data_IF_154999832128
#
_entry.id   IF_154999832128
#
_cell.length_a   1.000
_cell.length_b   1.000
_cell.length_c   1.000
_cell.angle_alpha   90.00
_cell.angle_beta   90.00
_cell.angle_gamma   90.00
#
_symmetry.space_group_name_H-M   'P 1'
#
loop_
_entity.id
_entity.type
_entity.pdbx_description
1 polymer ?
#
# COMPACT_ATOMS: atom_id res chain seq x y z
N UNK A 1 4.95 5.88 24.90
CA UNK A 1 6.05 4.49 24.23
C UNK A 1 5.36 4.26 22.83
N UNK A 2 3.52 3.45 22.98
CA UNK A 2 3.62 3.26 21.75
C UNK A 2 3.02 4.35 20.52
N UNK A 3 2.60 5.16 20.94
CA UNK A 3 2.83 6.30 20.11
C UNK A 3 4.29 6.72 19.55
N UNK A 4 5.08 6.92 20.27
CA UNK A 4 6.45 6.92 19.56
C UNK A 4 6.75 5.69 18.84
N UNK A 5 6.76 4.71 18.78
CA UNK A 5 7.28 3.32 18.08
C UNK A 5 6.16 3.78 16.65
N UNK A 6 4.65 4.19 16.84
CA UNK A 6 4.14 4.18 15.51
C UNK A 6 4.50 5.38 14.94
N UNK A 7 5.14 6.11 15.32
CA UNK A 7 5.02 7.30 14.09
C UNK A 7 6.91 7.10 13.81
N UNK A 8 7.53 6.20 14.64
CA UNK A 8 9.17 5.69 14.08
C UNK A 8 9.03 5.17 12.99
N UNK A 9 7.82 4.04 13.16
CA UNK A 9 7.45 3.42 11.78
C UNK A 9 7.30 3.92 10.91
N UNK A 10 6.70 5.12 11.15
CA UNK A 10 5.87 6.09 9.62
C UNK A 10 7.40 7.12 9.22
N UNK A 11 7.83 7.34 10.19
CA UNK A 11 9.02 8.31 9.36
C UNK A 11 10.15 7.50 8.71
N UNK A 12 10.41 5.54 9.07
CA UNK A 12 10.95 4.52 8.60
C UNK A 12 10.95 4.79 7.34
N UNK A 13 9.28 4.55 7.01
CA UNK A 13 8.38 4.23 5.75
C UNK A 13 9.22 5.35 4.80
N UNK A 14 9.04 6.71 5.07
CA UNK A 14 9.24 8.65 4.43
C UNK A 14 10.66 8.04 3.79
N UNK A 15 11.49 7.63 5.16
CA UNK A 15 12.79 7.99 5.00
C UNK A 15 13.26 6.79 3.58
N UNK A 16 12.98 5.45 4.40
CA UNK A 16 13.45 4.48 3.26
C UNK A 16 13.16 4.71 1.66
N UNK A 17 11.46 4.94 1.71
CA UNK A 17 11.27 5.30 0.04
C UNK A 17 12.46 6.47 -0.49
N UNK A 18 12.25 7.77 0.20
CA UNK A 18 13.30 8.55 -0.10
C UNK A 18 14.69 8.61 -0.41
N UNK A 19 15.04 7.74 0.37
CA UNK A 19 16.57 7.25 -0.08
C UNK A 19 16.41 6.23 -1.08
N UNK A 20 15.21 5.66 -1.14
CA UNK A 20 15.69 4.44 -2.13
C UNK A 20 15.52 4.92 -3.55
N UNK A 21 14.52 6.27 -3.79
CA UNK A 21 14.40 7.14 -4.92
C UNK A 21 15.80 7.07 -5.28
N UNK A 22 15.98 8.49 -4.49
CA UNK A 22 17.06 9.27 -4.68
C UNK A 22 18.46 8.49 -4.96
N UNK A 23 18.54 6.98 -4.39
CA UNK A 23 19.77 6.32 -4.53
C UNK A 23 19.52 5.40 -6.26
N UNK A 24 18.70 5.22 -6.66
CA UNK A 24 18.01 4.93 -7.85
C UNK A 24 18.16 6.36 -8.99
N UNK A 25 17.72 7.15 -8.53
CA UNK A 25 17.94 7.97 -9.45
C UNK A 25 19.68 8.85 -9.36
N UNK A 26 20.45 8.35 -8.49
CA UNK A 26 21.90 8.96 -8.49
C UNK A 26 22.70 7.53 -9.60
N UNK A 27 21.99 6.73 -8.83
CA UNK A 27 22.79 5.45 -9.70
C UNK A 27 22.74 5.37 -10.97
N UNK A 28 21.18 5.85 -11.72
CA UNK A 28 21.09 5.64 -12.82
C UNK A 28 21.70 7.11 -13.52
N UNK A 29 21.84 8.47 -13.29
CA UNK A 29 22.92 9.34 -13.86
C UNK A 29 24.32 8.67 -13.82
N UNK A 30 24.60 7.94 -13.03
CA UNK A 30 26.32 7.34 -12.77
C UNK A 30 26.55 6.51 -13.27
N UNK A 31 25.66 5.84 -14.00
CA UNK A 31 26.02 4.59 -14.79
C UNK A 31 25.30 5.05 -16.05
N UNK A 32 24.24 5.72 -16.47
CA UNK A 32 23.42 5.84 -17.85
C UNK A 32 23.01 4.20 -17.72
N UNK A 33 22.16 3.01 -16.65
CA UNK A 33 21.16 2.47 -16.74
C UNK A 33 20.05 2.78 -16.98
N UNK A 34 19.25 1.92 -17.75
CA UNK A 34 17.89 2.25 -17.80
C UNK A 34 16.87 1.55 -16.50
N UNK A 35 15.82 2.64 -16.78
CA UNK A 35 14.53 2.75 -15.96
C UNK A 35 14.02 1.81 -15.05
N UNK A 36 14.55 0.42 -15.53
CA UNK A 36 14.17 -1.30 -15.16
C UNK A 36 15.27 -1.19 -13.78
N UNK A 37 16.21 -0.92 -14.09
CA UNK A 37 17.20 -0.98 -13.04
C UNK A 37 16.96 -0.26 -11.88
N UNK A 38 16.95 1.03 -12.06
CA UNK A 38 16.24 2.41 -11.33
C UNK A 38 15.03 1.54 -9.97
N UNK A 39 13.69 0.83 -10.74
CA UNK A 39 12.90 0.84 -10.02
C UNK A 39 12.99 -0.76 -9.56
N UNK A 40 13.74 -1.29 -9.83
CA UNK A 40 14.36 -3.00 -9.64
C UNK A 40 15.13 -2.30 -7.64
N UNK A 41 15.83 -1.38 -8.36
CA UNK A 41 16.73 -0.92 -7.26
C UNK A 41 16.24 -0.22 -5.88
N UNK A 42 15.08 0.71 -6.27
CA UNK A 42 14.21 1.12 -5.66
C UNK A 42 13.66 0.42 -4.39
N UNK A 43 12.94 -1.08 -4.91
CA UNK A 43 11.83 -1.51 -4.58
C UNK A 43 12.80 -2.92 -3.59
N UNK A 44 14.24 -2.96 -4.21
CA UNK A 44 14.63 -3.52 -3.24
C UNK A 44 15.05 -3.15 -1.74
N UNK A 45 15.66 -1.93 -2.45
CA UNK A 45 16.22 -0.97 -0.98
C UNK A 45 14.94 -0.60 0.14
N UNK A 46 13.83 -0.13 -0.33
CA UNK A 46 12.73 -0.19 0.17
C UNK A 46 12.28 -1.06 1.03
N UNK A 47 12.02 -2.11 0.76
CA UNK A 47 11.61 -3.43 1.16
C UNK A 47 12.81 -3.38 2.46
N UNK A 48 14.37 -3.95 2.05
CA UNK A 48 15.67 -4.01 2.88
C UNK A 48 15.34 -2.90 3.74
N UNK A 49 15.06 -1.81 3.80
CA UNK A 49 14.96 -0.73 5.01
C UNK A 49 13.65 -1.22 5.88
N UNK A 50 12.71 -1.02 5.34
CA UNK A 50 11.51 -1.09 6.41
C UNK A 50 11.28 -2.47 6.88
N UNK A 51 11.44 -3.68 6.07
CA UNK A 51 11.29 -5.00 6.22
C UNK A 51 11.91 -5.04 7.84
N UNK A 52 13.67 -4.93 8.31
CA UNK A 52 13.93 -5.33 9.29
C UNK A 52 14.26 -4.06 10.43
N UNK A 53 13.76 -3.06 9.62
CA UNK A 53 13.26 -2.03 10.53
C UNK A 53 11.64 -2.20 11.87
N UNK A 54 11.20 -2.28 10.76
CA UNK A 54 9.84 -2.79 10.94
C UNK A 54 10.05 -4.28 12.26
N UNK A 55 10.34 -5.34 11.96
CA UNK A 55 11.15 -6.45 13.00
C UNK A 55 11.93 -5.93 13.93
N UNK A 56 13.11 -5.03 13.96
CA UNK A 56 13.74 -4.31 14.87
C UNK A 56 12.23 -3.95 16.09
N UNK A 57 11.50 -2.86 15.43
CA UNK A 57 10.47 -2.01 16.37
C UNK A 57 10.08 -2.89 17.15
N UNK A 58 9.30 -4.23 16.44
CA UNK A 58 8.55 -5.00 16.69
C UNK A 58 9.11 -6.14 18.17
N UNK A 59 10.24 -6.62 17.71
CA UNK A 59 10.81 -7.10 18.32
C UNK A 59 11.85 -6.96 19.50
N UNK A 60 12.46 -5.51 19.71
CA UNK A 60 13.49 -5.16 20.60
C UNK A 60 12.54 -3.93 21.39
N UNK A 61 11.87 -2.69 20.55
CA UNK A 61 11.38 -1.79 20.94
C UNK A 61 10.19 -2.47 21.71
N UNK A 62 9.03 -3.02 21.17
CA UNK A 62 7.85 -3.33 21.63
C UNK A 62 7.84 -4.56 22.57
N UNK A 63 8.66 -5.10 22.19
CA UNK A 63 8.97 -6.79 22.28
C UNK A 63 7.55 -7.81 22.58
N UNK A 64 7.34 -7.75 21.01
CA UNK A 64 5.68 -8.40 21.00
C UNK A 64 6.41 -9.36 19.59
N UNK A 65 5.78 -10.13 19.80
CA UNK A 65 5.65 -11.20 18.05
C UNK A 65 5.22 -10.41 16.95
N UNK A 66 5.91 -10.73 16.07
CA UNK A 66 5.42 -10.30 14.60
C UNK A 66 3.83 -11.17 14.40
N UNK A 67 3.46 -11.73 14.54
CA UNK A 67 1.83 -12.23 14.38
C UNK A 67 0.94 -10.95 15.17
N UNK A 68 1.36 -10.26 15.93
CA UNK A 68 0.58 -9.29 16.63
C UNK A 68 0.08 -8.41 15.91
N UNK A 69 1.20 -8.08 14.82
CA UNK A 69 0.91 -6.99 13.77
C UNK A 69 -0.09 -7.17 12.94
N UNK A 70 -0.77 -9.01 12.93
CA UNK A 70 -2.10 -9.41 12.53
C UNK A 70 -1.13 -10.14 11.48
N UNK A 71 -0.03 -10.83 11.01
CA UNK A 71 0.37 -11.96 10.00
C UNK A 71 0.19 -13.43 10.51
N UNK A 72 0.40 -14.31 9.86
CA UNK A 72 0.22 -15.36 10.08
C UNK A 72 1.07 -16.23 8.99
N UNK A 73 1.21 -17.26 9.35
CA UNK A 73 1.75 -18.57 8.54
C UNK A 73 1.09 -19.31 7.50
N UNK A 74 -0.29 -18.99 7.90
CA UNK A 74 -1.71 -19.48 6.94
C UNK A 74 -1.90 -18.55 5.40
N UNK A 75 -1.13 -18.68 4.87
CA UNK A 75 -1.51 -16.98 4.11
C UNK A 75 -2.30 -17.07 3.11
N UNK A 76 -2.93 -18.51 2.46
CA UNK A 76 -3.55 -19.14 1.46
C UNK A 76 -4.79 -17.59 1.71
N UNK A 77 -5.83 -17.96 2.59
CA UNK A 77 -7.21 -17.30 2.64
C UNK A 77 -7.13 -16.31 2.75
N UNK A 78 -6.51 -15.52 3.75
CA UNK A 78 -6.09 -13.91 3.67
C UNK A 78 -5.78 -13.14 2.53
N UNK A 79 -4.77 -13.98 1.50
CA UNK A 79 -4.46 -13.59 0.24
C UNK A 79 -5.51 -13.60 -0.41
N UNK A 80 -5.88 -14.89 -0.56
CA UNK A 80 -6.90 -15.44 -1.30
C UNK A 80 -8.25 -13.69 -1.22
N UNK A 81 -8.52 -13.08 -0.20
CA UNK A 81 -9.74 -12.64 0.32
C UNK A 81 -9.56 -11.21 -0.04
N UNK A 82 -7.82 -10.87 0.03
CA UNK A 82 -7.34 -9.59 -0.13
C UNK A 82 -7.57 -9.15 -1.99
N UNK A 83 -6.95 -10.38 -2.52
CA UNK A 83 -6.78 -10.47 -4.30
C UNK A 83 -8.20 -10.29 -4.45
N UNK A 84 -9.20 -11.22 -3.71
CA UNK A 84 -10.72 -11.32 -4.67
C UNK A 84 -11.37 -9.98 -4.21
N UNK A 85 -11.46 -9.52 -3.42
CA UNK A 85 -12.05 -7.99 -3.16
C UNK A 85 -11.23 -7.19 -3.71
N UNK A 86 -10.10 -6.82 -4.10
CA UNK A 86 -9.43 -6.19 -5.77
C UNK A 86 -10.11 -6.47 -6.82
N UNK A 87 -9.94 -7.78 -6.99
CA UNK A 87 -9.87 -8.07 -8.34
C UNK A 87 -11.61 -7.59 -8.90
N UNK A 88 -12.16 -7.90 -7.93
CA UNK A 88 -14.26 -8.60 -8.26
C UNK A 88 -14.87 -6.86 -8.03
N UNK A 89 -13.86 -5.88 -7.21
CA UNK A 89 -14.57 -4.84 -6.83
C UNK A 89 -13.67 -3.57 -8.35
N UNK A 90 -13.33 -4.23 -8.65
CA UNK A 90 -12.49 -3.85 -9.89
C UNK A 90 -13.16 -4.38 -11.43
N UNK A 91 -13.45 -5.62 -11.59
CA UNK A 91 -14.16 -5.85 -12.65
C UNK A 91 -15.56 -5.25 -12.36
N UNK A 92 -16.51 -4.70 -11.45
CA UNK A 92 -17.48 -4.01 -11.53
C UNK A 92 -17.52 -3.11 -11.75
N UNK A 93 -16.46 -2.24 -10.96
CA UNK A 93 -16.09 -0.76 -11.72
C UNK A 93 -15.49 -0.95 -13.14
N UNK A 94 -14.84 -1.85 -13.82
CA UNK A 94 -14.22 -1.20 -15.03
C UNK A 94 -14.58 -1.94 -16.34
N UNK A 95 -15.44 -3.35 -15.91
CA UNK A 95 -16.11 -3.66 -17.15
C UNK A 95 -17.31 -2.65 -17.33
N UNK A 96 -18.34 -2.28 -16.78
CA UNK A 96 -18.97 -1.70 -16.86
C UNK A 96 -18.35 -0.15 -18.08
N UNK A 97 -17.52 0.44 -17.15
CA UNK A 97 -16.89 1.55 -17.87
C UNK A 97 -16.30 1.14 -19.53
N UNK A 98 -15.74 0.11 -19.57
CA UNK A 98 -15.98 -0.54 -21.30
C UNK A 98 -17.08 -0.42 -21.70
N UNK A 99 -17.80 -1.39 -20.92
CA UNK A 99 -19.22 -1.66 -21.71
C UNK A 99 -20.09 -0.30 -22.44
N UNK A 100 -19.70 1.02 -21.43
CA UNK A 100 -20.38 2.65 -21.59
C UNK A 100 -19.91 2.94 -22.72
N UNK A 101 -18.85 2.32 -23.07
CA UNK A 101 -17.99 3.29 -24.29
C UNK A 101 -16.92 4.16 -23.17
N UNK A 102 -16.74 4.23 -22.52
CA UNK A 102 -16.23 5.70 -21.42
C UNK A 102 -14.52 5.09 -21.71
N UNK A 103 -14.20 4.16 -22.07
CA UNK A 103 -12.37 3.20 -22.23
C UNK A 103 -12.97 2.58 -23.11
N UNK A 104 -11.99 2.48 -23.62
CA UNK A 104 -11.97 1.66 -24.72
C UNK A 104 -9.93 0.74 -25.01
N UNK A 105 -10.43 -0.22 -25.32
CA UNK A 105 -8.99 -1.30 -25.82
C UNK A 105 -8.69 -1.70 -27.04
N UNK A 106 -7.76 -0.92 -27.27
CA UNK A 106 -7.01 -0.87 -29.13
C UNK A 106 -5.92 -2.24 -29.25
N UNK A 107 -5.84 -2.98 -27.88
CA UNK A 107 -4.64 -3.70 -28.03
C UNK A 107 -4.56 -4.65 -26.68
N UNK A 108 -4.51 -5.76 -26.81
CA UNK A 108 -3.72 -6.66 -26.39
C UNK A 108 -3.00 -7.67 -26.06
N UNK A 109 -1.66 -7.10 -25.95
CA UNK A 109 -0.39 -8.30 -25.86
C UNK A 109 -0.25 -9.01 -24.60
N UNK A 110 -0.75 -10.36 -24.91
CA UNK A 110 -0.83 -11.26 -24.02
C UNK A 110 0.76 -11.80 -23.51
N UNK A 111 1.72 -11.48 -23.90
CA UNK A 111 3.33 -11.41 -23.71
C UNK A 111 3.71 -10.19 -22.98
N UNK A 112 3.65 -9.15 -23.39
CA UNK A 112 3.94 -7.93 -22.32
C UNK A 112 2.91 -8.49 -21.22
N UNK A 113 1.65 -8.25 -21.11
CA UNK A 113 0.99 -8.44 -19.90
C UNK A 113 1.39 -9.59 -19.37
N UNK A 114 1.98 -10.70 -19.02
CA UNK A 114 2.44 -11.82 -18.29
C UNK A 114 3.94 -11.22 -17.87
N UNK A 115 4.89 -10.38 -18.86
CA UNK A 115 5.46 -9.53 -18.04
C UNK A 115 5.43 -8.64 -17.15
N UNK A 116 4.88 -7.79 -17.51
CA UNK A 116 4.32 -6.65 -16.74
C UNK A 116 3.72 -7.69 -15.56
N UNK A 117 2.66 -8.17 -15.39
CA UNK A 117 2.31 -9.15 -14.25
C UNK A 117 3.22 -9.55 -13.16
N UNK A 118 4.00 -10.29 -14.04
CA UNK A 118 5.47 -10.46 -13.18
C UNK A 118 6.14 -9.58 -12.76
N UNK A 119 6.79 -8.84 -13.20
CA UNK A 119 7.72 -8.12 -12.91
C UNK A 119 7.54 -6.59 -12.20
N UNK A 120 5.99 -6.00 -12.92
CA UNK A 120 5.58 -5.15 -11.82
C UNK A 120 5.20 -5.75 -10.45
N UNK A 121 4.20 -7.27 -10.53
CA UNK A 121 4.30 -7.89 -9.88
C UNK A 121 5.08 -7.95 -8.47
N UNK A 122 6.07 -8.19 -8.75
CA UNK A 122 7.31 -7.86 -7.39
C UNK A 122 7.99 -6.97 -7.63
N UNK A 123 8.10 -5.81 -7.96
CA UNK A 123 8.29 -4.84 -7.94
C UNK A 123 7.05 -4.03 -6.87
N UNK A 124 5.73 -4.23 -7.16
CA UNK A 124 4.85 -3.12 -6.37
C UNK A 124 4.99 -4.06 -5.33
N UNK A 125 5.23 -5.53 -4.76
CA UNK A 125 5.05 -6.24 -3.75
C UNK A 125 6.50 -5.66 -2.53
N UNK A 126 7.27 -5.67 -3.60
CA UNK A 126 8.55 -4.86 -2.74
C UNK A 126 8.95 -3.63 -2.37
N UNK A 127 8.13 -2.76 -3.30
CA UNK A 127 8.57 -0.68 -2.92
C UNK A 127 7.23 -0.86 -2.65
N UNK A 128 5.82 -0.98 -2.87
CA UNK A 128 4.88 -0.28 -1.82
C UNK A 128 4.17 -1.29 -0.90
N UNK A 129 3.67 -2.70 -1.65
CA UNK A 129 2.63 -3.46 -0.89
C UNK A 129 2.97 -3.72 0.34
N UNK A 130 4.36 -4.54 0.66
CA UNK A 130 4.88 -4.95 1.89
C UNK A 130 4.88 -3.65 2.76
N UNK A 131 6.27 -3.32 2.10
CA UNK A 131 6.96 -2.34 3.23
C UNK A 131 5.76 -1.43 3.64
N UNK A 132 5.05 -0.65 2.76
CA UNK A 132 3.63 0.17 3.61
C UNK A 132 3.05 -0.19 4.18
N UNK A 133 2.49 -1.46 4.08
CA UNK A 133 1.23 -2.34 5.14
C UNK A 133 2.13 -2.47 6.17
N UNK A 134 2.99 -3.36 6.52
CA UNK A 134 4.49 -3.58 7.84
C UNK A 134 4.25 -2.34 8.39
N UNK A 135 4.80 -1.30 7.75
CA UNK A 135 5.10 0.07 8.81
C UNK A 135 3.48 0.85 8.91
N UNK A 136 2.81 0.58 8.05
CA UNK A 136 1.32 1.86 8.70
C UNK A 136 -0.02 0.86 9.57
N UNK A 137 -0.31 -0.22 8.54
CA UNK A 137 -1.29 -1.14 9.19
C UNK A 137 -0.96 -1.95 9.88
N UNK A 138 0.49 -2.54 9.64
CA UNK A 138 1.26 -3.58 10.62
C UNK A 138 1.71 -2.52 12.20
N UNK A 139 2.52 -1.73 11.84
CA UNK A 139 3.66 -1.58 13.37
C UNK A 139 2.38 -0.11 13.52
N UNK A 140 2.56 0.63 13.07
CA UNK A 140 1.42 2.01 13.46
C UNK A 140 0.30 2.48 13.85
N UNK A 141 -0.23 1.64 12.92
CA UNK A 141 -2.06 1.63 13.39
C UNK A 141 -2.04 0.46 14.84
N UNK A 142 -1.58 -0.97 14.82
CA UNK A 142 -1.50 -1.77 15.49
C UNK A 142 -0.95 -0.44 17.23
N UNK A 143 0.21 0.06 17.14
CA UNK A 143 0.75 0.73 18.27
C UNK A 143 -0.07 2.01 18.82
N UNK A 144 -0.90 2.48 17.64
CA UNK A 144 -1.84 3.60 17.83
C UNK A 144 -3.17 3.24 18.83
N UNK A 145 -3.55 1.78 17.71
CA UNK A 145 -4.81 1.13 18.51
C UNK A 145 -4.88 0.93 19.48
N UNK A 146 -3.65 0.18 20.23
CA UNK A 146 -3.57 -0.94 21.35
C UNK A 146 -3.01 0.63 22.03
N UNK A 147 -2.65 2.14 22.06
CA UNK A 147 -2.37 3.12 22.58
C UNK A 147 -3.25 4.33 23.00
N UNK A 148 -3.88 4.30 22.29
CA UNK A 148 -5.11 5.28 21.88
C UNK A 148 -6.22 4.96 21.72
N UNK A 149 -6.68 3.45 21.23
CA UNK A 149 -7.70 3.20 20.72
C UNK A 149 -8.25 3.23 18.95
N UNK A 150 -9.03 2.89 18.82
CA UNK A 150 -9.83 2.43 17.62
C UNK A 150 -9.90 3.57 16.59
N UNK A 151 -10.38 4.44 16.96
CA UNK A 151 -10.97 6.16 16.20
C UNK A 151 -9.63 6.57 15.97
N UNK A 152 -8.55 6.81 17.00
CA UNK A 152 -7.42 7.63 16.73
C UNK A 152 -6.64 7.16 16.02
N UNK A 153 -6.35 5.90 15.88
CA UNK A 153 -5.38 4.83 15.53
C UNK A 153 -5.96 5.53 13.86
N UNK A 154 -7.21 5.06 13.46
CA UNK A 154 -8.09 4.95 11.96
C UNK A 154 -7.60 6.47 11.71
N UNK A 155 -7.71 7.30 12.27
CA UNK A 155 -7.85 9.19 12.19
C UNK A 155 -6.24 9.83 11.62
N UNK A 156 -5.84 8.83 12.64
CA UNK A 156 -4.26 9.24 12.47
C UNK A 156 -3.38 8.33 11.12
N UNK A 157 -3.84 7.26 11.42
CA UNK A 157 -2.86 6.48 9.95
C UNK A 157 -3.06 7.00 8.63
N UNK A 158 -4.35 7.38 8.59
CA UNK A 158 -5.35 7.24 7.40
C UNK A 158 -4.78 9.12 6.93
N UNK A 159 -4.83 10.15 8.08
CA UNK A 159 -4.01 11.36 7.88
C UNK A 159 -2.59 11.45 7.14
N UNK A 160 -1.84 10.54 8.36
CA UNK A 160 -0.51 10.53 8.28
C UNK A 160 0.12 9.78 6.70
N UNK A 161 -0.76 9.01 5.91
CA UNK A 161 -0.36 8.19 4.74
C UNK A 161 0.01 9.37 3.78
N UNK A 162 -1.10 10.24 3.04
CA UNK A 162 -0.95 11.25 2.43
C UNK A 162 0.37 12.06 2.75
N UNK A 163 0.51 12.66 4.05
CA UNK A 163 1.83 13.57 4.80
C UNK A 163 2.83 12.73 4.14
N UNK A 164 3.09 11.17 4.54
CA UNK A 164 4.30 10.82 3.79
C UNK A 164 5.23 10.91 3.13
N UNK A 165 4.62 11.47 1.90
CA UNK A 165 5.01 12.45 1.25
C UNK A 165 6.03 13.68 1.24
N UNK A 166 5.89 14.27 2.23
CA UNK A 166 6.92 15.27 3.12
C UNK A 166 8.30 14.62 3.49
N UNK A 167 8.11 13.08 3.97
CA UNK A 167 9.22 12.82 4.81
C UNK A 167 10.17 12.30 3.31
N UNK A 168 9.42 11.12 2.13
CA UNK A 168 10.05 11.00 1.46
C UNK A 168 10.72 12.12 0.57
N UNK A 169 10.01 13.10 0.24
CA UNK A 169 10.75 13.97 -0.24
C UNK A 169 12.18 15.01 0.36
N UNK A 170 11.77 15.11 1.49
CA UNK A 170 12.66 15.11 2.44
C UNK A 170 14.13 14.05 2.48
N UNK A 171 13.76 13.08 2.10
CA UNK A 171 14.68 12.09 2.21
C UNK A 171 15.32 11.71 0.93
N UNK A 172 15.00 12.51 -0.06
CA UNK A 172 14.62 12.48 -1.66
C UNK A 172 15.79 13.59 -1.97
N UNK A 173 15.17 14.45 -0.91
CA UNK A 173 16.37 15.85 -1.50
C UNK A 173 17.44 16.64 -0.56
N UNK A 174 18.04 15.78 0.29
CA UNK A 174 18.91 15.42 1.47
C UNK A 174 20.09 14.27 0.11
N UNK A 175 19.50 13.33 0.10
CA UNK A 175 20.02 12.34 -0.62
C UNK A 175 20.74 13.28 -2.28
N UNK A 176 19.98 13.75 -2.34
CA UNK A 176 20.15 14.46 -3.92
C UNK A 176 21.49 15.59 -3.65
N UNK A 177 20.90 16.75 -2.28
CA UNK A 177 22.53 17.56 -1.69
C UNK A 177 23.37 17.11 -1.70
N UNK A 178 23.77 15.83 -1.19
CA UNK A 178 25.01 15.30 -0.61
C UNK A 178 25.81 14.53 -1.35
N UNK A 179 24.66 13.83 -3.04
CA UNK A 179 25.25 13.06 -4.13
C UNK A 179 25.37 14.57 -5.29
N UNK A 180 25.72 15.77 -4.83
CA UNK A 180 26.11 16.77 -5.39
C UNK A 180 25.05 17.08 -7.19
N UNK A 181 23.80 16.70 -6.50
CA UNK A 181 22.74 16.75 -7.59
C UNK A 181 22.03 17.87 -7.47
N UNK A 182 21.51 18.13 -8.60
CA UNK A 182 20.03 19.31 -8.75
C UNK A 182 18.75 18.32 -8.08
N UNK A 183 18.56 19.52 -6.99
CA UNK A 183 17.67 18.44 -6.09
C UNK A 183 16.10 19.39 -6.63
N UNK A 184 16.25 19.87 -7.59
CA UNK A 184 14.65 20.89 -8.34
C UNK A 184 13.79 21.35 -7.06
N UNK A 185 12.84 21.52 -7.20
CA UNK A 185 11.95 22.50 -6.64
C UNK A 185 11.20 21.01 -5.30
N UNK A 186 11.28 21.31 -4.21
CA UNK A 186 11.02 20.65 -2.95
C UNK A 186 9.14 20.17 -2.85
N UNK A 187 8.57 19.47 -4.31
CA UNK A 187 7.39 19.17 -4.58
C UNK A 187 6.97 17.75 -3.28
N UNK A 188 6.01 17.63 -2.08
CA UNK A 188 5.57 16.36 -1.72
C UNK A 188 4.66 16.11 -2.12
N UNK A 189 3.53 16.58 -3.14
CA UNK A 189 2.92 15.70 -4.27
C UNK A 189 3.56 15.90 -5.32
N UNK A 190 3.53 14.15 -5.99
CA UNK A 190 4.32 13.60 -7.32
C UNK A 190 4.13 14.52 -8.37
N UNK A 191 4.65 14.65 -9.43
CA UNK A 191 4.65 15.75 -10.13
C UNK A 191 3.28 15.35 -11.05
N UNK A 192 2.33 16.39 -11.65
CA UNK A 192 1.29 16.03 -12.60
C UNK A 192 0.36 15.78 -11.58
N UNK A 193 0.39 15.43 -10.63
CA UNK A 193 -1.24 15.23 -9.48
C UNK A 193 -1.53 16.30 -9.13
N UNK A 194 -3.38 16.57 -9.33
CA UNK A 194 -3.42 17.72 -8.23
C UNK A 194 -3.89 17.38 -6.54
N UNK A 195 -3.20 17.99 -5.97
CA UNK A 195 -2.88 18.18 -4.60
C UNK A 195 -4.22 17.90 -3.63
N UNK A 196 -5.11 18.16 -3.91
CA UNK A 196 -6.20 17.50 -3.76
C UNK A 196 -6.69 16.14 -4.03
N UNK A 197 -6.60 15.86 -5.30
CA UNK A 197 -7.50 14.53 -5.57
C UNK A 197 -6.15 13.38 -5.20
N UNK A 198 -4.83 13.60 -5.16
CA UNK A 198 -3.96 13.34 -4.26
C UNK A 198 -4.09 12.63 -2.81
N UNK A 199 -4.17 13.76 -1.76
CA UNK A 199 -5.10 13.38 -0.52
C UNK A 199 -6.52 12.70 -0.55
N UNK A 200 -6.98 12.98 -1.37
CA UNK A 200 -8.14 11.96 -1.14
C UNK A 200 -8.08 11.27 -1.17
N UNK A 201 -7.64 10.71 -2.44
CA UNK A 201 -7.19 9.08 -2.95
C UNK A 201 -6.38 8.75 -1.89
N UNK A 202 -5.28 9.04 -1.65
CA UNK A 202 -4.80 8.55 -0.79
C UNK A 202 -5.36 8.46 0.68
N UNK A 203 -6.08 8.80 1.71
CA UNK A 203 -7.40 9.19 2.56
C UNK A 203 -8.05 8.02 2.49
N UNK A 204 -9.14 7.86 1.00
CA UNK A 204 -9.72 6.87 0.78
C UNK A 204 -9.04 5.90 1.02
N UNK A 205 -7.85 5.02 -0.02
CA UNK A 205 -7.27 4.05 -0.34
C UNK A 205 -6.77 3.77 1.22
N UNK A 206 -6.30 4.36 2.05
CA UNK A 206 -6.12 4.08 3.38
C UNK A 206 -7.27 3.64 4.37
N UNK A 207 -8.16 4.07 3.86
CA UNK A 207 -9.13 3.84 4.79
C UNK A 207 -10.38 2.48 4.91
N UNK A 208 -10.14 2.52 3.10
CA UNK A 208 -9.92 0.46 2.63
C UNK A 208 -8.89 -0.56 2.78
N UNK A 209 -7.89 0.22 3.27
CA UNK A 209 -6.93 -0.66 3.68
C UNK A 209 -6.88 -1.41 5.05
N UNK A 210 -7.30 0.00 6.00
CA UNK A 210 -7.56 -0.23 7.59
C UNK A 210 -8.99 -1.20 6.92
N UNK A 211 -9.82 -1.06 6.63
CA UNK A 211 -11.06 -2.08 6.51
C UNK A 211 -10.36 -3.32 6.24
N UNK A 212 -9.60 -3.46 5.44
CA UNK A 212 -9.18 -5.03 5.22
C UNK A 212 -8.39 -5.25 6.26
N UNK A 213 -7.50 -5.01 6.52
CA UNK A 213 -6.70 -4.96 8.05
C UNK A 213 -7.51 -5.24 9.66
N UNK A 214 -8.95 -4.70 9.49
CA UNK A 214 -10.18 -5.16 10.77
C UNK A 214 -10.41 -6.30 10.30
N UNK A 215 -10.50 -6.97 9.15
CA UNK A 215 -11.01 -8.51 9.11
C UNK A 215 -10.58 -8.91 10.23
N UNK A 216 -11.52 -10.01 10.62
CA UNK A 216 -11.67 -10.65 11.94
C UNK A 216 -11.20 -12.20 11.94
N UNK A 217 -9.93 -11.95 11.00
CA UNK A 217 -9.20 -13.42 10.17
C UNK A 217 -8.06 -13.29 10.51
N UNK A 218 -7.30 -14.49 10.87
CA UNK A 218 -5.89 -14.62 11.20
C UNK A 218 -4.94 -14.45 9.64
N UNK A 219 -4.22 -13.50 10.34
CA UNK A 219 -3.54 -13.03 8.68
C UNK A 219 -4.08 -12.02 8.40
N UNK A 220 -5.07 -11.41 8.64
CA UNK A 220 -5.57 -9.79 8.86
C UNK A 220 -4.68 -8.67 8.03
N UNK A 221 -3.50 -8.87 8.13
CA UNK A 221 -2.81 -7.52 7.43
C UNK A 221 -1.65 -8.60 5.97
N UNK A 222 -2.16 -9.69 5.88
CA UNK A 222 -1.94 -9.91 4.59
C UNK A 222 -3.32 -10.11 3.72
N UNK A 223 -4.34 -9.84 3.68
CA UNK A 223 -5.41 -8.60 3.52
C UNK A 223 -5.21 -7.57 2.95
N UNK A 224 -4.88 -6.72 3.50
CA UNK A 224 -4.67 -5.64 3.50
C UNK A 224 -3.51 -5.72 2.37
N UNK A 225 -2.22 -6.44 2.24
CA UNK A 225 -1.18 -6.26 1.49
C UNK A 225 -1.67 -6.59 0.29
N UNK A 226 -2.51 -8.10 0.06
CA UNK A 226 -2.82 -8.46 -1.61
C UNK A 226 -4.04 -7.11 -1.79
N UNK A 227 -4.58 -6.69 -0.74
CA UNK A 227 -5.58 -5.99 -1.45
C UNK A 227 -5.03 -4.94 -2.13
N UNK A 228 -4.00 -4.55 -1.42
CA UNK A 228 -2.81 -2.92 -2.09
C UNK A 228 -2.45 -3.42 -3.13
N UNK A 229 -2.07 -4.58 -3.34
CA UNK A 229 -0.98 -4.89 -4.36
C UNK A 229 -2.20 -5.15 -5.50
N UNK A 230 -3.37 -5.43 -5.32
CA UNK A 230 -4.43 -5.77 -6.37
C UNK A 230 -4.81 -4.76 -6.65
N UNK A 231 -5.05 -3.77 -6.07
CA UNK A 231 -5.71 -2.35 -6.48
C UNK A 231 -4.83 -1.89 -7.65
N UNK A 232 -3.46 -1.59 -6.99
CA UNK A 232 -2.07 -1.36 -7.85
C UNK A 232 -2.39 -1.74 -9.15
N UNK A 233 -2.12 -3.45 -8.72
CA UNK A 233 -2.22 -3.96 -10.39
C UNK A 233 -3.32 -3.51 -11.35
N UNK A 234 -4.69 -3.37 -11.07
CA UNK A 234 -5.36 -2.87 -11.69
C UNK A 234 -5.03 -1.84 -12.43
N UNK A 235 -5.37 -0.95 -11.46
CA UNK A 235 -4.81 0.97 -11.82
C UNK A 235 -4.09 1.15 -12.61
N UNK A 236 -2.66 0.34 -12.12
CA UNK A 236 -1.49 0.68 -13.23
C UNK A 236 -1.76 -0.12 -14.86
N UNK A 237 -2.80 -1.38 -14.54
CA UNK A 237 -2.79 -2.11 -16.31
C UNK A 237 -3.93 -0.91 -17.05
N UNK A 238 -4.75 -0.23 -16.17
CA UNK A 238 -5.55 0.49 -17.42
C UNK A 238 -5.01 1.90 -17.80
N UNK A 239 -3.73 2.15 -16.52
CA UNK A 239 -3.91 3.82 -16.50
C UNK A 239 -2.09 3.85 -17.45
N UNK A 240 -1.27 2.82 -17.48
CA UNK A 240 -0.14 2.57 -18.41
C UNK A 240 1.03 3.90 -17.37
N UNK A 241 1.02 4.20 -16.21
CA UNK A 241 1.78 5.08 -15.70
C UNK A 241 3.20 5.18 -15.72
N UNK A 242 4.06 3.79 -15.56
CA UNK A 242 4.91 3.38 -15.04
C UNK A 242 6.24 3.66 -16.44
N UNK A 243 5.80 3.90 -17.45
CA UNK A 243 6.91 4.18 -18.89
C UNK A 243 7.95 3.36 -19.00
N UNK A 244 8.08 2.17 -17.99
CA UNK A 244 9.16 1.22 -17.82
C UNK A 244 9.18 -0.25 -18.24
N UNK A 245 7.62 -0.53 -18.18
CA UNK A 245 7.35 -1.75 -18.85
C UNK A 245 5.93 -1.87 -19.10
N UNK A 246 5.43 -1.80 -20.17
CA UNK A 246 3.93 -1.78 -20.95
C UNK A 246 3.05 -2.86 -19.97
N UNK A 247 1.92 -2.14 -20.01
CA UNK A 247 1.10 -3.15 -19.30
C UNK A 247 0.26 -4.49 -20.10
N UNK A 248 0.70 -4.23 -21.38
CA UNK A 248 0.05 -4.81 -22.15
C UNK A 248 -1.22 -4.89 -22.95
N UNK A 249 -1.94 -3.96 -22.43
CA UNK A 249 -3.11 -3.01 -22.53
C UNK A 249 -3.09 -1.82 -23.31
N UNK A 250 -3.66 -1.84 -23.94
CA UNK A 250 -3.54 -0.55 -25.05
C UNK A 250 -4.82 -0.36 -24.62
N UNK A 251 -5.22 0.83 -23.27
CA UNK A 251 -6.53 1.24 -23.37
C UNK A 251 -6.35 3.19 -23.46
N UNK A 252 -7.21 3.18 -23.80
CA UNK A 252 -7.63 4.48 -24.59
C UNK A 252 -8.98 5.19 -22.91
N UNK A 253 -8.97 6.18 -22.83
CA UNK A 253 -9.98 6.99 -21.84
C UNK A 253 -10.77 7.89 -23.00
N UNK A 254 -11.94 7.34 -23.44
CA UNK A 254 -12.64 7.88 -24.52
C UNK A 254 -13.26 8.77 -23.68
N UNK A 255 -13.74 8.82 -22.66
CA UNK A 255 -14.17 10.09 -21.51
C UNK A 255 -12.99 10.52 -20.56
N UNK A 256 -12.19 11.34 -20.32
CA UNK A 256 -11.36 11.53 -19.35
C UNK A 256 -11.90 11.82 -18.03
N UNK A 257 -12.54 11.91 -17.78
CA UNK A 257 -13.58 11.97 -16.33
C UNK A 257 -13.97 10.47 -15.50
N UNK A 258 -13.49 9.33 -16.71
CA UNK A 258 -13.40 7.84 -16.03
C UNK A 258 -12.27 7.37 -15.22
N UNK A 259 -11.22 8.12 -15.36
CA UNK A 259 -10.24 8.25 -14.15
C UNK A 259 -10.49 8.09 -12.87
N UNK A 260 -11.79 9.20 -12.75
CA UNK A 260 -12.58 9.03 -11.36
C UNK A 260 -12.61 7.83 -10.82
N UNK A 261 -13.20 7.37 -11.85
CA UNK A 261 -13.70 5.63 -11.26
C UNK A 261 -12.39 4.89 -10.25
N UNK A 262 -11.33 5.01 -10.39
CA UNK A 262 -9.96 4.73 -9.71
C UNK A 262 -10.68 5.07 -8.49
N UNK A 263 -11.12 6.20 -7.69
CA UNK A 263 -11.52 6.21 -6.32
C UNK A 263 -13.42 5.74 -6.35
N UNK A 264 -13.93 5.05 -7.05
CA UNK A 264 -14.95 4.32 -7.22
C UNK A 264 -15.43 2.96 -6.89
N UNK A 265 -13.94 2.72 -7.15
CA UNK A 265 -13.21 1.13 -7.17
C UNK A 265 -12.53 0.93 -6.01
N UNK A 266 -11.88 2.19 -4.97
CA UNK A 266 -11.46 2.12 -3.54
C UNK A 266 -12.10 2.08 -2.71
N UNK A 267 -13.69 3.28 -2.73
CA UNK A 267 -14.57 3.35 -1.99
C UNK A 267 -15.74 2.12 -1.97
N UNK A 268 -15.86 1.15 -3.25
CA UNK A 268 -16.40 0.17 -3.12
C UNK A 268 -15.44 -1.36 -2.29
N UNK A 269 -14.45 -1.60 -2.65
CA UNK A 269 -13.51 -2.16 -2.03
C UNK A 269 -13.85 -1.89 -0.67
N UNK A 270 -13.55 -0.78 0.05
CA UNK A 270 -13.69 -0.39 1.67
C UNK A 270 -15.31 -0.71 1.99
N UNK A 271 -16.27 -0.68 1.36
CA UNK A 271 -17.91 -1.46 1.58
C UNK A 271 -17.50 -2.37 1.63
N UNK A 272 -17.14 -2.96 0.74
CA UNK A 272 -17.49 -4.91 0.62
C UNK A 272 -16.52 -5.03 1.92
N UNK A 273 -15.32 -4.86 2.21
CA UNK A 273 -14.65 -5.21 3.55
C UNK A 273 -15.37 -5.01 5.02
N UNK A 274 -16.05 -3.35 4.65
CA UNK A 274 -17.14 -3.25 5.88
C UNK A 274 -18.55 -4.03 5.48
N UNK A 275 -18.63 -4.86 4.88
CA UNK A 275 -19.77 -5.63 4.90
C UNK A 275 -19.53 -7.20 5.35
N UNK A 276 -18.05 -7.89 4.51
CA UNK A 276 -17.41 -9.10 5.08
C UNK A 276 -17.01 -8.95 6.62
N UNK A 277 -17.05 -8.05 6.94
CA UNK A 277 -16.28 -7.81 8.62
C UNK A 277 -17.87 -8.11 9.27
N UNK A 278 -18.83 -7.05 9.28
CA UNK A 278 -20.07 -7.70 9.52
C UNK A 278 -20.62 -8.77 9.66
N UNK A 279 -20.51 -9.15 8.21
CA UNK A 279 -21.33 -10.49 7.93
C UNK A 279 -20.80 -11.52 9.33
N UNK A 280 -18.89 -11.79 9.07
CA UNK A 280 -18.62 -12.57 9.62
C UNK A 280 -18.67 -12.42 11.11
N UNK A 281 -18.92 -11.06 11.31
CA UNK A 281 -18.71 -10.51 13.46
C UNK A 281 -20.95 -11.46 13.40
N UNK A 282 -21.35 -11.44 12.82
CA UNK A 282 -23.04 -11.71 12.87
C UNK A 282 -22.71 -13.29 12.91
N UNK A 283 -22.09 -14.04 12.32
CA UNK A 283 -21.94 -16.00 12.27
C UNK A 283 -20.72 -15.91 13.27
N UNK A 284 -20.11 -15.27 13.77
CA UNK A 284 -19.24 -15.72 15.56
C UNK A 284 -19.92 -14.86 16.33
N UNK A 285 -20.63 -14.60 16.81
CA UNK A 285 -20.97 -13.66 18.31
C UNK A 285 -20.43 -14.51 19.44
N UNK A 286 -19.77 -15.73 19.38
CA UNK A 286 -18.83 -16.10 20.64
C UNK A 286 -17.70 -15.29 20.63
N UNK A 287 -16.59 -14.75 19.90
CA UNK A 287 -15.63 -14.24 19.15
C UNK A 287 -15.78 -12.79 19.46
N UNK A 288 -17.19 -12.11 20.17
CA UNK A 288 -16.71 -10.48 20.82
C UNK A 288 -16.06 -10.24 21.74
N UNK A 289 -15.34 -9.56 21.96
CA UNK A 289 -14.37 -9.31 22.77
C UNK A 289 -15.17 -8.57 23.90
N UNK A 290 -15.47 -9.49 25.00
CA UNK A 290 -16.44 -8.81 26.54
C UNK A 290 -15.54 -7.67 26.73
N UNK A 291 -16.17 -6.19 26.37
CA UNK A 291 -15.82 -5.24 27.46
C UNK A 291 -15.26 -5.41 28.44
N UNK A 292 -13.58 -6.14 29.10
CA UNK A 292 -13.53 -5.87 29.80
C UNK A 292 -12.26 -7.10 29.99
N UNK A 293 -12.14 -8.09 29.31
CA UNK A 293 -11.52 -9.11 29.04
C UNK A 293 -9.78 -8.71 28.74
N UNK A 294 -8.77 -8.65 29.91
CA UNK A 294 -7.73 -8.27 29.44
C UNK A 294 -6.88 -9.91 28.46
N UNK A 295 -6.31 -9.63 27.77
CA UNK A 295 -5.61 -10.20 26.59
C UNK A 295 -4.94 -11.00 27.03
N UNK A 296 -4.97 -12.32 27.77
CA UNK A 296 -3.49 -13.00 27.74
C UNK A 296 -3.11 -13.57 26.84
N UNK A 297 -1.33 -13.06 26.32
CA UNK A 297 -0.94 -13.51 25.42
C UNK A 297 -0.41 -14.85 25.56
N UNK A 298 -1.47 -15.41 24.52
CA UNK A 298 -0.46 -17.16 24.82
C UNK A 298 0.78 -16.61 23.96
N UNK A 299 1.94 -17.54 24.58
CA UNK A 299 2.84 -18.19 24.57
C UNK A 299 3.06 -19.17 23.35
N UNK A 300 3.29 -18.49 21.87
CA UNK A 300 4.27 -19.45 21.29
C UNK A 300 5.47 -19.38 20.96
N UNK A 301 6.32 -20.30 22.25
CA UNK A 301 7.58 -20.39 21.59
C UNK A 301 7.95 -21.16 20.08
#
# INVERSE_FOLDING_TARGET
RAVAVALLAWVVLGVALGLSIGVGEAATRATGAGLILEVVLQAVLMSAIVVPAVVLLRRRLDRRSLASLGLSRRIGRPIALGVGVGAVTGAVVWVPAGLLGWIRVDGIDLAAFAGFLLLNGVVLALYEAIPEELALRGCMWTNLRDGTGLVIATVVTTALFPATGVVIESGRWILLTITGSDTGAFTPIPAGNDAVVYVLQLGLFGLALIAARRIPMEGALLIAMAFHWTQLAVTRMLLDPMGWAPSGWDVAFVEPDAIALVLVHIVLAGLVFVAVRRRMERWRPEQRPTRGARVQDPDLR
#
